data_IF_112309593171
#
_entry.id   IF_112309593171
#
_cell.length_a   1.000
_cell.length_b   1.000
_cell.length_c   1.000
_cell.angle_alpha   90.00
_cell.angle_beta   90.00
_cell.angle_gamma   90.00
#
_symmetry.space_group_name_H-M   'P 1'
#
loop_
_entity.id
_entity.type
_entity.pdbx_description
1 polymer ?
2 non-polymer ?
3 non-polymer ?
4 non-polymer ?
5 water ?
#
# COMPACT_ATOMS: atom_id res chain seq x y z
N UNK A 1 -11.44 -14.83 17.38
CA UNK A 1 -11.54 -14.22 16.01
C UNK A 1 -11.21 -12.72 16.08
N UNK A 2 -10.08 -12.34 15.52
CA UNK A 2 -9.66 -10.95 15.53
C UNK A 2 -9.50 -10.41 14.11
N UNK A 3 -9.92 -9.17 13.90
CA UNK A 3 -9.79 -8.55 12.60
C UNK A 3 -8.79 -7.40 12.68
N UNK A 4 -7.82 -7.40 11.77
CA UNK A 4 -6.83 -6.34 11.70
C UNK A 4 -7.24 -5.51 10.50
N UNK A 5 -7.57 -4.23 10.73
CA UNK A 5 -7.98 -3.36 9.65
C UNK A 5 -7.07 -2.15 9.47
N UNK A 6 -6.47 -2.04 8.30
CA UNK A 6 -5.61 -0.90 7.99
C UNK A 6 -6.38 -0.08 6.95
N UNK A 7 -6.85 1.08 7.37
CA UNK A 7 -7.59 1.96 6.47
C UNK A 7 -6.87 3.29 6.38
N UNK A 8 -6.56 3.71 5.16
CA UNK A 8 -5.86 4.97 4.97
C UNK A 8 -6.53 5.85 3.94
N UNK A 9 -6.24 7.14 4.03
CA UNK A 9 -6.80 8.12 3.11
C UNK A 9 -6.01 9.41 3.17
N UNK A 10 -6.00 10.13 2.06
CA UNK A 10 -5.32 11.41 1.97
C UNK A 10 -6.39 12.46 2.30
N UNK A 11 -6.20 13.19 3.40
CA UNK A 11 -7.16 14.23 3.80
C UNK A 11 -6.52 15.61 3.78
N UNK A 12 -5.40 15.73 3.10
CA UNK A 12 -4.72 17.02 3.03
C UNK A 12 -3.30 16.91 3.56
N UNK A 13 -2.43 17.79 3.07
CA UNK A 13 -1.04 17.76 3.50
C UNK A 13 -0.35 19.13 3.44
N UNK A 14 0.74 19.26 4.18
CA UNK A 14 1.49 20.51 4.25
C UNK A 14 2.43 20.76 3.08
N UNK A 15 2.37 21.98 2.54
CA UNK A 15 3.24 22.41 1.44
C UNK A 15 3.17 21.62 0.14
N UNK A 16 2.10 20.85 -0.04
CA UNK A 16 1.95 20.04 -1.23
C UNK A 16 1.53 18.64 -0.81
N UNK A 17 1.78 17.65 -1.68
CA UNK A 17 1.44 16.26 -1.39
C UNK A 17 2.63 15.65 -0.68
N UNK A 18 3.13 16.41 0.29
CA UNK A 18 4.33 16.12 1.07
C UNK A 18 4.24 15.32 2.37
N UNK A 19 3.48 15.83 3.34
CA UNK A 19 3.38 15.14 4.62
C UNK A 19 2.08 15.46 5.35
N UNK A 20 1.62 14.51 6.15
CA UNK A 20 0.41 14.70 6.95
C UNK A 20 0.77 15.59 8.13
N UNK A 21 -0.04 16.61 8.39
CA UNK A 21 0.19 17.53 9.51
C UNK A 21 -0.25 16.87 10.82
N UNK A 22 0.59 16.93 11.86
CA UNK A 22 0.29 16.33 13.17
C UNK A 22 -1.10 16.66 13.71
N UNK A 23 -1.55 17.90 13.53
CA UNK A 23 -2.86 18.31 14.03
C UNK A 23 -4.01 17.48 13.44
N UNK A 24 -3.87 17.07 12.19
CA UNK A 24 -4.91 16.27 11.57
C UNK A 24 -4.95 14.86 12.15
N UNK A 25 -3.79 14.34 12.53
CA UNK A 25 -3.76 13.01 13.12
C UNK A 25 -4.33 13.08 14.54
N UNK A 26 -4.13 14.22 15.20
CA UNK A 26 -4.65 14.41 16.56
C UNK A 26 -6.17 14.35 16.50
N UNK A 27 -6.75 14.94 15.46
CA UNK A 27 -8.21 14.94 15.30
C UNK A 27 -8.68 13.50 15.08
N UNK A 28 -7.93 12.76 14.27
CA UNK A 28 -8.28 11.38 13.98
C UNK A 28 -8.19 10.53 15.24
N UNK A 29 -7.23 10.87 16.10
CA UNK A 29 -7.04 10.13 17.35
C UNK A 29 -8.22 10.29 18.29
N UNK A 30 -8.76 11.50 18.39
CA UNK A 30 -9.90 11.72 19.27
C UNK A 30 -11.05 10.81 18.87
N UNK A 31 -11.27 10.67 17.56
CA UNK A 31 -12.35 9.83 17.05
C UNK A 31 -12.14 8.35 17.36
N UNK A 32 -10.92 7.85 17.14
CA UNK A 32 -10.66 6.43 17.42
C UNK A 32 -10.60 6.17 18.92
N UNK A 33 -10.18 7.17 19.70
CA UNK A 33 -10.12 7.01 21.14
C UNK A 33 -11.53 6.79 21.65
N UNK A 34 -12.49 7.50 21.05
CA UNK A 34 -13.88 7.38 21.44
C UNK A 34 -14.42 6.02 20.99
N UNK A 35 -14.09 5.62 19.77
CA UNK A 35 -14.54 4.33 19.24
C UNK A 35 -14.04 3.19 20.11
N UNK A 36 -12.81 3.33 20.61
CA UNK A 36 -12.21 2.30 21.47
C UNK A 36 -12.96 2.28 22.81
N UNK A 37 -13.25 3.46 23.32
CA UNK A 37 -13.96 3.59 24.59
C UNK A 37 -15.35 2.99 24.46
N UNK A 38 -15.97 3.17 23.30
CA UNK A 38 -17.31 2.66 23.04
C UNK A 38 -17.31 1.17 22.73
N UNK A 39 -16.11 0.60 22.59
CA UNK A 39 -16.01 -0.81 22.31
C UNK A 39 -16.15 -1.19 20.84
N UNK A 40 -16.19 -0.20 19.96
CA UNK A 40 -16.31 -0.46 18.53
C UNK A 40 -15.02 -1.16 18.07
N UNK A 41 -13.88 -0.65 18.51
CA UNK A 41 -12.60 -1.27 18.18
C UNK A 41 -11.90 -1.60 19.49
N UNK A 42 -10.98 -2.56 19.45
CA UNK A 42 -10.25 -2.96 20.65
C UNK A 42 -8.95 -2.18 20.83
N UNK A 43 -8.34 -1.78 19.74
CA UNK A 43 -7.08 -1.04 19.81
C UNK A 43 -6.78 -0.38 18.47
N UNK A 44 -5.82 0.52 18.44
CA UNK A 44 -5.47 1.20 17.20
C UNK A 44 -4.13 1.92 17.30
N UNK A 45 -3.58 2.25 16.15
CA UNK A 45 -2.33 2.98 16.05
C UNK A 45 -2.51 3.87 14.83
N UNK A 46 -2.24 5.15 14.99
CA UNK A 46 -2.38 6.10 13.89
C UNK A 46 -1.02 6.67 13.51
N UNK A 47 -0.76 6.73 12.21
CA UNK A 47 0.49 7.29 11.74
C UNK A 47 0.27 7.78 10.31
N UNK A 48 1.35 7.97 9.57
CA UNK A 48 1.24 8.43 8.20
C UNK A 48 2.46 7.98 7.40
N UNK A 49 2.34 8.10 6.09
CA UNK A 49 3.42 7.84 5.15
C UNK A 49 3.12 8.84 4.05
N UNK A 50 4.03 9.80 3.86
CA UNK A 50 3.77 10.82 2.86
C UNK A 50 2.51 11.58 3.27
N UNK A 51 1.62 11.81 2.30
CA UNK A 51 0.39 12.55 2.58
C UNK A 51 -0.80 11.63 2.89
N UNK A 52 -0.51 10.40 3.32
CA UNK A 52 -1.57 9.45 3.64
C UNK A 52 -1.68 9.12 5.12
N UNK A 53 -2.82 9.46 5.70
CA UNK A 53 -3.08 9.22 7.11
C UNK A 53 -3.50 7.75 7.28
N UNK A 54 -2.79 7.06 8.15
CA UNK A 54 -3.00 5.63 8.40
C UNK A 54 -3.73 5.31 9.68
N UNK A 55 -4.77 4.48 9.57
CA UNK A 55 -5.54 4.06 10.73
C UNK A 55 -5.41 2.54 10.86
N UNK A 56 -4.60 2.09 11.81
CA UNK A 56 -4.41 0.67 12.04
C UNK A 56 -5.31 0.32 13.22
N UNK A 57 -6.31 -0.53 12.97
CA UNK A 57 -7.25 -0.90 14.01
C UNK A 57 -7.47 -2.40 14.15
N UNK A 58 -7.67 -2.84 15.38
CA UNK A 58 -7.95 -4.25 15.65
C UNK A 58 -9.32 -4.25 16.31
N UNK A 59 -10.14 -5.23 15.95
CA UNK A 59 -11.49 -5.34 16.49
C UNK A 59 -12.01 -6.74 16.24
N UNK A 60 -13.28 -6.97 16.56
CA UNK A 60 -13.88 -8.28 16.38
C UNK A 60 -15.16 -8.18 15.54
N UNK A 61 -15.18 -7.26 14.59
CA UNK A 61 -16.35 -7.06 13.76
C UNK A 61 -16.20 -7.56 12.32
N UNK A 62 -15.15 -8.33 12.07
CA UNK A 62 -14.92 -8.89 10.75
C UNK A 62 -14.55 -7.90 9.66
N UNK A 63 -14.33 -8.44 8.46
CA UNK A 63 -13.96 -7.66 7.29
C UNK A 63 -15.14 -6.89 6.70
N UNK A 64 -14.85 -5.76 6.08
CA UNK A 64 -15.88 -4.92 5.46
C UNK A 64 -17.03 -4.64 6.42
N UNK A 65 -16.70 -4.22 7.64
CA UNK A 65 -17.73 -3.90 8.61
C UNK A 65 -18.13 -2.44 8.45
N UNK A 66 -19.44 -2.20 8.36
CA UNK A 66 -19.97 -0.85 8.20
C UNK A 66 -19.59 0.12 9.31
N UNK A 67 -19.68 -0.33 10.55
CA UNK A 67 -19.37 0.53 11.68
C UNK A 67 -17.88 0.87 11.78
N UNK A 68 -17.02 -0.11 11.52
CA UNK A 68 -15.59 0.13 11.56
C UNK A 68 -15.20 1.12 10.46
N UNK A 69 -15.73 0.88 9.26
CA UNK A 69 -15.44 1.77 8.14
C UNK A 69 -16.03 3.16 8.35
N UNK A 70 -17.20 3.23 8.97
CA UNK A 70 -17.85 4.50 9.23
C UNK A 70 -17.01 5.25 10.28
N UNK A 71 -16.44 4.51 11.21
CA UNK A 71 -15.62 5.10 12.25
C UNK A 71 -14.39 5.69 11.58
N UNK A 72 -13.81 4.95 10.65
CA UNK A 72 -12.63 5.39 9.91
C UNK A 72 -12.99 6.65 9.13
N UNK A 73 -14.14 6.62 8.47
CA UNK A 73 -14.59 7.77 7.69
C UNK A 73 -14.73 9.02 8.56
N UNK A 74 -15.30 8.86 9.75
CA UNK A 74 -15.47 10.01 10.64
C UNK A 74 -14.10 10.53 11.10
N UNK A 75 -13.16 9.61 11.30
CA UNK A 75 -11.82 9.99 11.74
C UNK A 75 -11.20 10.85 10.64
N UNK A 76 -11.33 10.42 9.38
CA UNK A 76 -10.79 11.17 8.25
C UNK A 76 -11.51 12.51 8.09
N UNK A 77 -12.82 12.52 8.30
CA UNK A 77 -13.60 13.74 8.18
C UNK A 77 -13.12 14.78 9.17
N UNK A 78 -12.91 14.37 10.42
CA UNK A 78 -12.44 15.29 11.46
C UNK A 78 -11.04 15.77 11.12
N UNK A 79 -10.23 14.88 10.54
CA UNK A 79 -8.86 15.25 10.18
C UNK A 79 -8.92 16.24 9.01
N UNK A 80 -9.82 16.00 8.07
CA UNK A 80 -9.98 16.86 6.91
C UNK A 80 -10.46 18.26 7.32
N UNK A 81 -11.30 18.34 8.35
CA UNK A 81 -11.79 19.62 8.81
C UNK A 81 -10.63 20.45 9.38
N UNK A 82 -9.74 19.79 10.09
CA UNK A 82 -8.57 20.48 10.65
C UNK A 82 -7.67 20.90 9.49
N UNK A 83 -7.51 20.01 8.51
CA UNK A 83 -6.68 20.31 7.35
C UNK A 83 -7.22 21.55 6.65
N UNK A 84 -8.55 21.63 6.53
CA UNK A 84 -9.19 22.77 5.87
C UNK A 84 -8.96 24.06 6.67
N UNK A 85 -9.13 23.99 7.98
CA UNK A 85 -8.92 25.16 8.83
C UNK A 85 -7.48 25.62 8.82
N UNK A 86 -6.56 24.68 8.59
CA UNK A 86 -5.13 24.99 8.54
C UNK A 86 -4.74 25.39 7.12
N UNK A 87 -5.70 25.33 6.22
CA UNK A 87 -5.44 25.70 4.83
C UNK A 87 -4.47 24.77 4.14
N UNK A 88 -4.39 23.52 4.60
CA UNK A 88 -3.48 22.56 3.99
C UNK A 88 -3.86 22.28 2.55
N UNK A 89 -2.89 21.80 1.78
CA UNK A 89 -3.14 21.50 0.38
C UNK A 89 -3.94 20.21 0.23
N UNK A 90 -4.82 20.17 -0.76
CA UNK A 90 -5.64 18.99 -1.03
C UNK A 90 -6.46 18.56 0.19
N UNK A 91 -6.93 19.52 0.97
CA UNK A 91 -7.72 19.21 2.15
C UNK A 91 -8.91 18.33 1.76
N UNK A 92 -9.04 17.18 2.40
CA UNK A 92 -10.12 16.26 2.12
C UNK A 92 -9.99 15.56 0.77
N UNK A 93 -8.77 15.58 0.22
CA UNK A 93 -8.49 14.98 -1.09
C UNK A 93 -9.23 13.69 -1.46
N UNK A 94 -9.05 12.64 -0.66
CA UNK A 94 -9.69 11.36 -0.95
C UNK A 94 -11.17 11.28 -0.55
N UNK A 95 -11.66 12.29 0.16
CA UNK A 95 -13.05 12.30 0.60
C UNK A 95 -13.98 13.13 -0.28
N UNK A 96 -13.45 14.22 -0.86
CA UNK A 96 -14.24 15.10 -1.70
C UNK A 96 -13.74 15.13 -3.14
N UNK A 97 -14.65 14.88 -4.08
CA UNK A 97 -14.30 14.88 -5.50
C UNK A 97 -13.91 16.27 -6.00
N UNK A 98 -14.30 17.30 -5.25
CA UNK A 98 -13.98 18.66 -5.66
C UNK A 98 -12.99 19.35 -4.73
N UNK A 99 -12.21 18.57 -3.99
CA UNK A 99 -11.21 19.13 -3.08
C UNK A 99 -10.17 19.88 -3.92
N UNK A 100 -9.43 20.77 -3.28
CA UNK A 100 -8.43 21.57 -4.00
C UNK A 100 -7.10 20.87 -4.30
N UNK A 101 -7.07 20.15 -5.42
CA UNK A 101 -5.88 19.45 -5.88
C UNK A 101 -6.09 19.04 -7.33
N UNK A 102 -5.01 18.71 -8.03
CA UNK A 102 -5.12 18.34 -9.42
C UNK A 102 -5.12 16.86 -9.75
N UNK A 103 -4.98 16.02 -8.73
CA UNK A 103 -4.98 14.57 -8.96
C UNK A 103 -6.38 13.96 -8.77
N UNK A 104 -6.47 12.64 -8.86
CA UNK A 104 -7.75 11.96 -8.72
C UNK A 104 -8.27 12.07 -7.29
N UNK A 105 -9.41 12.74 -7.14
CA UNK A 105 -10.01 12.97 -5.84
C UNK A 105 -11.32 12.22 -5.56
N UNK A 106 -11.72 12.21 -4.29
CA UNK A 106 -12.95 11.58 -3.86
C UNK A 106 -13.19 10.10 -4.07
N UNK A 107 -12.13 9.30 -4.25
CA UNK A 107 -12.33 7.87 -4.46
C UNK A 107 -12.60 7.11 -3.16
N UNK A 108 -12.29 7.72 -2.02
CA UNK A 108 -12.52 7.07 -0.75
C UNK A 108 -11.28 6.42 -0.15
N UNK A 109 -11.36 5.95 1.10
CA UNK A 109 -10.22 5.31 1.76
C UNK A 109 -9.81 3.97 1.17
N UNK A 110 -8.52 3.66 1.29
CA UNK A 110 -8.00 2.40 0.80
C UNK A 110 -8.05 1.46 1.99
N UNK A 111 -8.27 0.18 1.75
CA UNK A 111 -8.36 -0.76 2.87
C UNK A 111 -7.70 -2.12 2.66
N UNK A 112 -7.09 -2.61 3.74
CA UNK A 112 -6.45 -3.91 3.78
C UNK A 112 -6.96 -4.49 5.09
N UNK A 113 -7.72 -5.58 5.02
CA UNK A 113 -8.28 -6.21 6.21
C UNK A 113 -8.20 -7.72 6.20
N UNK A 114 -7.97 -8.30 7.37
CA UNK A 114 -7.92 -9.75 7.48
C UNK A 114 -8.50 -10.18 8.82
N UNK A 115 -9.54 -11.01 8.76
CA UNK A 115 -10.16 -11.54 9.96
C UNK A 115 -9.48 -12.88 10.16
N UNK A 116 -8.89 -13.08 11.32
CA UNK A 116 -8.18 -14.32 11.60
C UNK A 116 -8.42 -14.84 12.99
N UNK A 117 -7.89 -16.02 13.25
CA UNK A 117 -7.95 -16.63 14.56
C UNK A 117 -6.51 -16.52 15.03
N UNK A 118 -6.27 -15.67 16.01
CA UNK A 118 -4.92 -15.46 16.52
C UNK A 118 -4.25 -16.78 16.88
N UNK A 119 -2.99 -16.92 16.47
CA UNK A 119 -2.22 -18.11 16.78
C UNK A 119 -1.68 -17.88 18.19
N UNK A 120 -0.97 -18.86 18.75
CA UNK A 120 -0.42 -18.71 20.11
C UNK A 120 0.21 -17.33 20.21
N UNK A 121 0.97 -16.96 19.19
CA UNK A 121 1.60 -15.66 19.10
C UNK A 121 1.29 -15.21 17.68
N UNK A 122 0.90 -13.96 17.51
CA UNK A 122 0.53 -13.47 16.19
C UNK A 122 1.38 -12.29 15.72
N UNK A 123 2.62 -12.54 15.29
CA UNK A 123 3.48 -11.46 14.82
C UNK A 123 3.08 -11.06 13.39
N UNK A 124 3.00 -9.76 13.12
CA UNK A 124 2.63 -9.29 11.80
C UNK A 124 3.47 -8.09 11.39
N UNK A 125 3.54 -7.85 10.08
CA UNK A 125 4.25 -6.70 9.56
C UNK A 125 3.23 -5.96 8.70
N UNK A 126 3.11 -4.67 8.91
CA UNK A 126 2.18 -3.86 8.14
C UNK A 126 2.99 -2.89 7.31
N UNK A 127 2.75 -2.90 6.01
CA UNK A 127 3.47 -2.02 5.08
C UNK A 127 2.52 -1.00 4.49
N UNK A 128 2.96 0.25 4.49
CA UNK A 128 2.15 1.36 3.97
C UNK A 128 3.05 2.17 3.04
N UNK A 129 2.55 2.49 1.86
CA UNK A 129 3.35 3.24 0.90
C UNK A 129 2.64 4.46 0.36
N UNK A 130 3.43 5.45 -0.04
CA UNK A 130 2.91 6.66 -0.64
C UNK A 130 3.58 6.87 -1.99
N UNK A 131 2.81 7.39 -2.95
CA UNK A 131 3.28 7.67 -4.30
C UNK A 131 3.49 6.43 -5.18
N UNK A 132 2.61 5.45 -5.04
CA UNK A 132 2.65 4.26 -5.88
C UNK A 132 1.27 3.59 -5.82
N UNK A 133 1.12 2.45 -6.48
CA UNK A 133 -0.17 1.77 -6.52
C UNK A 133 -0.08 0.35 -5.95
N UNK A 134 -1.24 -0.28 -5.71
CA UNK A 134 -1.31 -1.65 -5.17
C UNK A 134 -0.37 -2.68 -5.82
N UNK A 135 -0.28 -2.64 -7.14
CA UNK A 135 0.58 -3.58 -7.85
C UNK A 135 2.03 -3.52 -7.41
N UNK A 136 2.39 -2.48 -6.68
CA UNK A 136 3.76 -2.32 -6.19
C UNK A 136 4.14 -3.50 -5.29
N UNK A 137 3.15 -4.14 -4.67
CA UNK A 137 3.44 -5.25 -3.78
C UNK A 137 3.53 -6.60 -4.48
N UNK A 138 3.23 -6.66 -5.77
CA UNK A 138 3.31 -7.92 -6.51
C UNK A 138 4.67 -8.60 -6.42
N UNK A 139 5.74 -7.87 -6.78
CA UNK A 139 7.07 -8.44 -6.73
C UNK A 139 7.46 -8.87 -5.31
N UNK A 140 7.28 -8.00 -4.31
CA UNK A 140 7.62 -8.36 -2.93
C UNK A 140 6.89 -9.61 -2.43
N UNK A 141 5.57 -9.66 -2.67
CA UNK A 141 4.77 -10.81 -2.24
C UNK A 141 5.20 -12.09 -2.92
N UNK A 142 5.48 -12.03 -4.22
CA UNK A 142 5.93 -13.20 -4.94
C UNK A 142 7.20 -13.72 -4.28
N UNK A 143 8.12 -12.81 -3.98
CA UNK A 143 9.36 -13.22 -3.35
C UNK A 143 9.15 -13.81 -1.96
N UNK A 144 8.35 -13.13 -1.15
CA UNK A 144 8.06 -13.59 0.21
C UNK A 144 7.49 -15.00 0.27
N UNK A 145 6.52 -15.25 -0.58
CA UNK A 145 5.81 -16.52 -0.55
C UNK A 145 6.11 -17.58 -1.61
N UNK A 146 6.93 -17.26 -2.61
CA UNK A 146 7.20 -18.26 -3.65
C UNK A 146 8.66 -18.37 -4.10
N UNK A 147 9.46 -17.35 -3.84
CA UNK A 147 10.85 -17.38 -4.28
C UNK A 147 11.79 -18.00 -3.25
N UNK A 148 12.33 -19.20 -3.55
CA UNK A 148 13.24 -19.90 -2.63
C UNK A 148 14.57 -19.17 -2.40
N UNK A 149 14.87 -18.18 -3.24
CA UNK A 149 16.10 -17.40 -3.09
C UNK A 149 15.87 -16.23 -2.13
N UNK A 150 14.61 -16.04 -1.73
CA UNK A 150 14.23 -14.98 -0.81
C UNK A 150 13.84 -15.57 0.53
N UNK A 151 13.02 -16.62 0.45
CA UNK A 151 12.51 -17.30 1.63
C UNK A 151 13.01 -18.74 1.67
N UNK A 152 14.19 -18.97 2.28
CA UNK A 152 14.75 -20.31 2.38
C UNK A 152 13.85 -21.31 3.11
N UNK A 153 12.90 -20.79 3.90
CA UNK A 153 11.98 -21.67 4.61
C UNK A 153 11.24 -22.59 3.65
N UNK A 154 10.99 -22.12 2.45
CA UNK A 154 10.28 -22.91 1.45
C UNK A 154 11.05 -24.18 1.12
N UNK A 155 12.37 -24.10 1.27
CA UNK A 155 13.27 -25.21 0.98
C UNK A 155 13.76 -25.97 2.20
N UNK A 156 13.96 -25.28 3.33
CA UNK A 156 14.49 -25.93 4.52
C UNK A 156 13.60 -26.05 5.74
N UNK A 157 12.37 -25.54 5.66
CA UNK A 157 11.42 -25.63 6.78
C UNK A 157 10.29 -26.57 6.35
N UNK A 158 10.26 -27.78 6.90
CA UNK A 158 9.21 -28.75 6.56
C UNK A 158 7.79 -28.20 6.55
N UNK A 159 7.48 -27.31 7.49
CA UNK A 159 6.15 -26.73 7.59
C UNK A 159 5.76 -25.79 6.46
N UNK A 160 6.73 -25.43 5.60
CA UNK A 160 6.47 -24.53 4.48
C UNK A 160 6.66 -25.19 3.11
N UNK A 161 7.11 -26.44 3.11
CA UNK A 161 7.37 -27.15 1.86
C UNK A 161 6.16 -27.21 0.92
N UNK A 162 4.97 -27.23 1.50
CA UNK A 162 3.74 -27.27 0.72
C UNK A 162 3.54 -26.04 -0.15
N UNK A 163 4.16 -24.93 0.24
CA UNK A 163 4.03 -23.72 -0.54
C UNK A 163 2.81 -22.85 -0.26
N UNK A 164 2.62 -21.84 -1.10
CA UNK A 164 1.52 -20.90 -0.96
C UNK A 164 0.80 -20.66 -2.27
N UNK A 165 -0.43 -20.17 -2.18
CA UNK A 165 -1.21 -19.87 -3.37
C UNK A 165 -1.59 -18.40 -3.34
N UNK A 166 -1.71 -17.81 -4.52
CA UNK A 166 -2.02 -16.39 -4.65
C UNK A 166 -3.36 -16.10 -5.29
N UNK A 167 -4.13 -15.19 -4.68
CA UNK A 167 -5.41 -14.79 -5.25
C UNK A 167 -5.09 -13.56 -6.08
N UNK A 168 -5.10 -13.72 -7.40
CA UNK A 168 -4.78 -12.62 -8.30
C UNK A 168 -6.04 -12.00 -8.88
N UNK A 169 -6.19 -10.70 -8.67
CA UNK A 169 -7.35 -9.95 -9.14
C UNK A 169 -7.11 -9.21 -10.45
N UNK A 170 -7.99 -9.42 -11.42
CA UNK A 170 -7.92 -8.71 -12.68
C UNK A 170 -8.69 -7.44 -12.33
N UNK A 171 -7.97 -6.35 -12.12
CA UNK A 171 -8.59 -5.09 -11.72
C UNK A 171 -9.52 -4.46 -12.75
N UNK A 172 -9.45 -4.92 -14.00
CA UNK A 172 -10.32 -4.38 -15.04
C UNK A 172 -11.60 -5.20 -15.16
N UNK A 173 -11.46 -6.52 -15.20
CA UNK A 173 -12.59 -7.43 -15.33
C UNK A 173 -13.32 -7.66 -14.01
N UNK A 174 -12.63 -7.44 -12.89
CA UNK A 174 -13.25 -7.65 -11.59
C UNK A 174 -13.39 -9.12 -11.25
N UNK A 175 -12.45 -9.93 -11.72
CA UNK A 175 -12.46 -11.37 -11.47
C UNK A 175 -11.11 -11.78 -10.88
N UNK A 176 -11.11 -12.81 -10.05
CA UNK A 176 -9.89 -13.28 -9.42
C UNK A 176 -9.63 -14.76 -9.66
N UNK A 177 -8.36 -15.12 -9.74
CA UNK A 177 -7.96 -16.50 -9.96
C UNK A 177 -6.96 -16.92 -8.88
N UNK A 178 -7.00 -18.19 -8.50
CA UNK A 178 -6.08 -18.72 -7.49
C UNK A 178 -5.00 -19.53 -8.18
N UNK A 179 -3.74 -19.13 -7.99
CA UNK A 179 -2.62 -19.83 -8.58
C UNK A 179 -1.71 -20.34 -7.46
N UNK A 180 -1.30 -21.60 -7.55
CA UNK A 180 -0.47 -22.20 -6.53
C UNK A 180 1.00 -22.35 -6.91
N UNK A 181 1.86 -22.11 -5.93
CA UNK A 181 3.30 -22.25 -6.11
C UNK A 181 3.70 -23.44 -5.23
N UNK A 182 4.50 -23.96 -5.71
CA UNK A 182 5.23 -23.66 -6.93
C UNK A 182 5.04 -23.84 -8.15
N UNK A 183 3.90 -24.85 -8.54
CA UNK A 183 3.80 -25.50 -10.04
C UNK A 183 3.18 -24.57 -11.06
N UNK A 184 2.64 -23.46 -10.58
CA UNK A 184 2.02 -22.49 -11.46
C UNK A 184 2.73 -21.14 -11.40
N UNK A 185 3.98 -21.12 -10.98
CA UNK A 185 4.69 -19.84 -10.88
C UNK A 185 4.92 -19.15 -12.23
N UNK A 186 5.12 -19.92 -13.30
CA UNK A 186 5.34 -19.30 -14.60
C UNK A 186 4.04 -18.64 -15.05
N UNK A 187 2.92 -19.27 -14.75
CA UNK A 187 1.61 -18.71 -15.09
C UNK A 187 1.38 -17.48 -14.24
N UNK A 188 1.66 -17.61 -12.95
CA UNK A 188 1.50 -16.50 -12.02
C UNK A 188 2.27 -15.27 -12.47
N UNK A 189 3.55 -15.46 -12.77
CA UNK A 189 4.42 -14.36 -13.19
C UNK A 189 3.98 -13.72 -14.50
N UNK A 190 3.41 -14.52 -15.40
CA UNK A 190 2.95 -14.00 -16.68
C UNK A 190 1.88 -12.94 -16.42
N UNK A 191 1.17 -13.09 -15.30
CA UNK A 191 0.13 -12.14 -14.93
C UNK A 191 0.60 -10.99 -14.03
N UNK A 192 1.10 -11.31 -12.85
CA UNK A 192 1.51 -10.28 -11.91
C UNK A 192 2.67 -9.40 -12.37
N UNK A 193 3.30 -9.79 -13.49
CA UNK A 193 4.39 -9.01 -14.03
C UNK A 193 3.84 -7.71 -14.59
N UNK A 194 2.51 -7.64 -14.69
CA UNK A 194 1.79 -6.45 -15.18
C UNK A 194 0.97 -5.94 -14.00
N UNK A 195 1.61 -5.19 -13.09
CA UNK A 195 0.97 -4.62 -11.89
C UNK A 195 -0.26 -3.73 -12.08
N UNK A 196 -0.40 -3.13 -13.26
CA UNK A 196 -1.54 -2.26 -13.52
C UNK A 196 -2.80 -3.05 -13.85
N UNK A 197 -2.66 -4.31 -14.21
CA UNK A 197 -3.82 -5.14 -14.55
C UNK A 197 -4.07 -6.30 -13.59
N UNK A 198 -3.01 -6.99 -13.18
CA UNK A 198 -3.17 -8.11 -12.26
C UNK A 198 -2.46 -7.83 -10.94
N UNK A 199 -3.24 -7.82 -9.87
CA UNK A 199 -2.69 -7.53 -8.55
C UNK A 199 -2.98 -8.65 -7.54
N UNK A 200 -1.96 -9.04 -6.78
CA UNK A 200 -2.13 -10.06 -5.75
C UNK A 200 -2.94 -9.40 -4.64
N UNK A 201 -4.12 -9.95 -4.33
CA UNK A 201 -4.97 -9.38 -3.28
C UNK A 201 -4.82 -10.10 -1.95
N UNK A 202 -4.66 -11.42 -2.01
CA UNK A 202 -4.50 -12.23 -0.80
C UNK A 202 -3.58 -13.41 -1.06
N UNK A 203 -2.97 -13.92 0.00
CA UNK A 203 -2.10 -15.07 -0.10
C UNK A 203 -2.48 -16.08 0.97
N UNK A 204 -2.53 -17.35 0.60
CA UNK A 204 -2.88 -18.44 1.51
C UNK A 204 -1.84 -19.54 1.51
N UNK A 205 -1.69 -20.21 2.64
CA UNK A 205 -0.76 -21.33 2.74
C UNK A 205 -1.52 -22.51 2.14
N UNK A 206 -0.86 -23.27 1.26
CA UNK A 206 -1.51 -24.40 0.60
C UNK A 206 -2.00 -25.53 1.51
N UNK A 207 -1.15 -25.97 2.44
CA UNK A 207 -1.51 -27.06 3.32
C UNK A 207 -2.81 -26.93 4.13
N UNK A 208 -3.07 -25.75 4.67
CA UNK A 208 -4.27 -25.56 5.48
C UNK A 208 -5.12 -24.34 5.11
N UNK A 209 -4.80 -23.72 3.99
CA UNK A 209 -5.53 -22.54 3.53
C UNK A 209 -5.50 -21.38 4.51
N UNK A 210 -4.48 -21.32 5.34
CA UNK A 210 -4.38 -20.22 6.31
C UNK A 210 -4.13 -18.92 5.56
N UNK A 211 -4.93 -17.89 5.87
CA UNK A 211 -4.76 -16.59 5.24
C UNK A 211 -3.45 -16.01 5.78
N UNK A 212 -2.55 -15.64 4.89
CA UNK A 212 -1.24 -15.12 5.30
C UNK A 212 -0.98 -13.65 4.97
N UNK A 213 -1.63 -13.13 3.94
CA UNK A 213 -1.42 -11.73 3.57
C UNK A 213 -2.60 -11.15 2.81
N UNK A 214 -2.77 -9.83 2.94
CA UNK A 214 -3.84 -9.11 2.26
C UNK A 214 -3.33 -7.76 1.78
N UNK A 215 -3.72 -7.38 0.57
CA UNK A 215 -3.32 -6.12 -0.04
C UNK A 215 -4.54 -5.26 -0.33
N UNK A 216 -4.39 -3.94 -0.19
CA UNK A 216 -5.49 -3.03 -0.46
C UNK A 216 -5.61 -2.85 -1.97
N UNK A 217 -6.61 -3.50 -2.56
CA UNK A 217 -6.84 -3.41 -3.99
C UNK A 217 -8.30 -3.75 -4.29
N UNK A 218 -8.91 -2.94 -5.15
CA UNK A 218 -10.29 -3.13 -5.56
C UNK A 218 -10.33 -2.92 -7.06
N UNK A 219 -11.31 -3.52 -7.74
CA UNK A 219 -11.42 -3.37 -9.18
C UNK A 219 -11.55 -1.91 -9.58
N UNK A 220 -11.12 -1.59 -10.79
CA UNK A 220 -11.19 -0.24 -11.31
C UNK A 220 -12.63 0.20 -11.55
N UNK A 221 -12.83 1.51 -11.57
CA UNK A 221 -14.14 2.11 -11.80
C UNK A 221 -14.04 3.09 -12.96
N UNK A 222 -15.13 3.24 -13.71
CA UNK A 222 -15.13 4.17 -14.83
C UNK A 222 -15.80 5.47 -14.39
N UNK A 223 -15.00 6.52 -14.23
CA UNK A 223 -15.51 7.82 -13.80
C UNK A 223 -15.02 8.91 -14.74
N UNK A 227 -11.27 4.50 -16.65
CA UNK A 227 -10.93 3.52 -15.58
C UNK A 227 -9.95 4.12 -14.57
N UNK A 228 -10.44 4.35 -13.35
CA UNK A 228 -9.61 4.92 -12.29
C UNK A 228 -9.73 4.10 -11.02
N UNK A 229 -8.67 4.12 -10.21
CA UNK A 229 -8.66 3.38 -8.97
C UNK A 229 -7.83 4.10 -7.92
N UNK A 230 -7.90 3.61 -6.69
CA UNK A 230 -7.14 4.22 -5.59
C UNK A 230 -5.67 3.84 -5.69
N UNK A 231 -4.82 4.59 -4.97
CA UNK A 231 -3.39 4.31 -4.95
C UNK A 231 -2.85 4.34 -3.53
N UNK A 232 -1.53 4.46 -3.39
CA UNK A 232 -0.89 4.49 -2.08
C UNK A 232 -1.44 3.35 -1.23
N UNK A 233 -1.05 2.12 -1.57
CA UNK A 233 -1.44 0.85 -0.94
C UNK A 233 -0.86 0.47 0.41
N UNK A 234 -1.61 -0.38 1.11
CA UNK A 234 -1.21 -0.91 2.40
C UNK A 234 -1.30 -2.43 2.28
N UNK A 235 -0.56 -3.13 3.14
CA UNK A 235 -0.55 -4.57 3.12
C UNK A 235 -0.28 -5.13 4.50
N UNK A 236 -0.92 -6.25 4.83
CA UNK A 236 -0.74 -6.91 6.11
C UNK A 236 -0.18 -8.30 5.83
N UNK A 237 0.92 -8.64 6.50
CA UNK A 237 1.54 -9.94 6.31
C UNK A 237 1.70 -10.65 7.65
N UNK A 238 1.16 -11.86 7.76
CA UNK A 238 1.28 -12.66 8.98
C UNK A 238 2.62 -13.36 8.90
N UNK A 239 3.32 -13.41 10.03
CA UNK A 239 4.67 -13.98 10.07
C UNK A 239 4.92 -15.18 10.98
N UNK A 240 6.04 -15.85 10.70
CA UNK A 240 6.54 -16.97 11.49
C UNK A 240 5.72 -18.26 11.59
N UNK A 241 6.35 -19.27 12.19
CA UNK A 241 5.74 -20.56 12.44
C UNK A 241 5.03 -21.17 11.23
N UNK A 242 5.76 -21.34 10.14
CA UNK A 242 5.15 -21.92 8.96
C UNK A 242 4.83 -20.87 7.92
N UNK A 243 4.98 -19.61 8.32
CA UNK A 243 4.76 -18.47 7.43
C UNK A 243 6.11 -17.78 7.36
N UNK A 244 6.32 -16.93 6.35
CA UNK A 244 7.61 -16.24 6.25
C UNK A 244 8.03 -15.53 7.52
N UNK A 245 9.31 -15.66 7.86
CA UNK A 245 9.86 -15.01 9.04
C UNK A 245 9.88 -13.51 8.77
N UNK A 246 9.92 -12.71 9.82
CA UNK A 246 9.96 -11.25 9.65
C UNK A 246 11.09 -10.94 8.67
N UNK A 247 12.23 -11.61 8.87
CA UNK A 247 13.39 -11.39 8.02
C UNK A 247 13.20 -11.78 6.57
N UNK A 248 12.33 -12.74 6.31
CA UNK A 248 12.07 -13.16 4.94
C UNK A 248 11.13 -12.16 4.28
N UNK A 249 10.22 -11.59 5.06
CA UNK A 249 9.31 -10.58 4.52
C UNK A 249 10.14 -9.32 4.21
N UNK A 250 11.04 -8.97 5.12
CA UNK A 250 11.86 -7.78 4.92
C UNK A 250 12.88 -7.97 3.80
N UNK A 251 13.30 -9.22 3.59
CA UNK A 251 14.26 -9.53 2.54
C UNK A 251 13.65 -9.17 1.19
N UNK A 252 12.33 -9.30 1.07
CA UNK A 252 11.61 -9.00 -0.16
C UNK A 252 11.58 -7.52 -0.51
N UNK A 253 11.99 -6.68 0.42
CA UNK A 253 12.02 -5.25 0.19
C UNK A 253 13.45 -4.71 0.19
N UNK A 254 14.43 -5.60 0.32
CA UNK A 254 15.83 -5.20 0.34
C UNK A 254 16.25 -4.60 -0.99
N UNK A 255 15.54 -5.00 -2.04
CA UNK A 255 15.81 -4.49 -3.39
C UNK A 255 14.76 -3.42 -3.67
N UNK A 256 15.20 -2.16 -3.88
CA UNK A 256 14.26 -1.07 -4.16
C UNK A 256 13.82 -1.11 -5.62
N UNK A 257 12.84 -1.95 -5.92
CA UNK A 257 12.37 -2.09 -7.29
C UNK A 257 11.59 -0.90 -7.80
N UNK A 258 11.55 -0.75 -9.12
CA UNK A 258 10.83 0.35 -9.75
C UNK A 258 9.34 0.08 -9.68
N UNK A 259 8.60 1.06 -9.18
CA UNK A 259 7.15 0.94 -9.06
C UNK A 259 6.46 2.12 -9.74
N UNK A 260 5.23 1.91 -10.22
CA UNK A 260 4.49 2.98 -10.89
C UNK A 260 3.94 4.01 -9.91
N UNK A 261 4.03 5.28 -10.28
CA UNK A 261 3.55 6.34 -9.42
C UNK A 261 4.48 7.53 -9.40
N UNK A 262 5.04 7.82 -8.23
CA UNK A 262 5.94 8.95 -8.06
C UNK A 262 5.23 10.24 -8.50
N UNK A 263 5.97 11.16 -9.11
CA UNK A 263 5.40 12.43 -9.55
C UNK A 263 4.15 12.31 -10.44
N UNK A 264 3.10 13.00 -10.04
CA UNK A 264 1.84 13.03 -10.79
C UNK A 264 1.31 11.66 -11.18
N UNK A 265 1.64 10.65 -10.36
CA UNK A 265 1.19 9.30 -10.64
C UNK A 265 1.42 8.89 -12.08
N UNK A 266 2.50 9.41 -12.67
CA UNK A 266 2.79 9.12 -14.07
C UNK A 266 4.22 8.65 -14.36
N UNK A 267 4.92 8.15 -13.34
CA UNK A 267 6.30 7.70 -13.57
C UNK A 267 6.63 6.40 -12.85
N UNK A 268 7.79 5.84 -13.18
CA UNK A 268 8.30 4.66 -12.52
C UNK A 268 9.46 5.20 -11.70
N UNK A 269 9.52 4.79 -10.43
CA UNK A 269 10.59 5.24 -9.57
C UNK A 269 10.85 4.14 -8.56
N UNK A 270 12.04 4.13 -7.95
CA UNK A 270 12.38 3.10 -6.96
C UNK A 270 11.65 3.22 -5.63
N UNK A 271 11.16 2.09 -5.12
CA UNK A 271 10.46 2.06 -3.84
C UNK A 271 11.54 2.19 -2.76
N UNK A 272 11.42 3.22 -1.94
CA UNK A 272 12.42 3.49 -0.90
C UNK A 272 11.90 3.19 0.50
N UNK A 273 12.40 2.10 1.13
CA UNK A 273 11.98 1.72 2.48
C UNK A 273 12.56 2.75 3.45
N UNK A 274 11.72 3.36 4.26
CA UNK A 274 12.17 4.39 5.18
C UNK A 274 11.62 4.27 6.60
N UNK A 275 12.27 4.99 7.51
CA UNK A 275 11.85 5.04 8.90
C UNK A 275 10.64 5.96 8.96
N UNK A 276 10.00 6.03 10.11
CA UNK A 276 8.82 6.87 10.29
C UNK A 276 9.16 8.34 10.04
N UNK A 277 10.31 8.78 10.52
CA UNK A 277 10.70 10.18 10.36
C UNK A 277 11.00 10.54 8.90
N UNK A 278 11.39 9.54 8.11
CA UNK A 278 11.71 9.76 6.69
C UNK A 278 10.52 9.43 5.79
N UNK A 279 9.35 9.18 6.38
CA UNK A 279 8.17 8.84 5.58
C UNK A 279 7.46 10.06 5.02
N UNK A 280 8.13 10.77 4.12
CA UNK A 280 7.56 11.96 3.50
C UNK A 280 8.09 12.07 2.07
N UNK A 281 7.28 12.66 1.19
CA UNK A 281 7.66 12.80 -0.21
C UNK A 281 8.35 14.13 -0.46
N UNK A 282 9.54 14.08 -1.05
CA UNK A 282 10.29 15.29 -1.32
C UNK A 282 10.70 15.43 -2.79
N UNK A 283 11.92 14.96 -3.11
CA UNK A 283 12.41 15.06 -4.47
C UNK A 283 11.47 14.45 -5.51
N UNK A 284 10.97 15.28 -6.43
CA UNK A 284 10.06 14.82 -7.48
C UNK A 284 8.83 14.15 -6.85
N UNK A 285 8.45 14.64 -5.68
CA UNK A 285 7.30 14.12 -4.92
C UNK A 285 7.52 12.65 -4.54
N UNK A 286 8.74 12.35 -4.13
CA UNK A 286 9.08 11.00 -3.73
C UNK A 286 10.52 10.96 -3.25
N UNK A 287 11.28 9.90 -3.58
CA UNK A 287 10.85 8.73 -4.35
C UNK A 287 9.74 8.05 -3.57
N UNK A 288 9.00 7.11 -4.19
CA UNK A 288 7.92 6.42 -3.46
C UNK A 288 8.46 5.94 -2.12
N UNK A 289 7.71 6.17 -1.04
CA UNK A 289 8.15 5.79 0.30
C UNK A 289 7.40 4.59 0.86
N UNK A 290 8.14 3.69 1.51
CA UNK A 290 7.56 2.51 2.12
C UNK A 290 7.85 2.46 3.61
N UNK A 291 6.79 2.46 4.41
CA UNK A 291 6.89 2.39 5.87
C UNK A 291 6.52 0.97 6.27
N UNK A 292 7.30 0.39 7.18
CA UNK A 292 7.01 -0.97 7.62
C UNK A 292 6.98 -0.99 9.13
N UNK A 293 5.88 -1.48 9.70
CA UNK A 293 5.73 -1.54 11.15
C UNK A 293 5.45 -2.96 11.61
N UNK A 294 6.20 -3.41 12.61
CA UNK A 294 5.99 -4.74 13.14
C UNK A 294 5.17 -4.69 14.44
N UNK A 295 4.23 -5.61 14.56
CA UNK A 295 3.37 -5.68 15.75
C UNK A 295 3.19 -7.12 16.17
N UNK A 296 2.58 -7.29 17.34
CA UNK A 296 2.20 -8.59 17.85
C UNK A 296 0.76 -8.32 18.24
N UNK A 297 -0.15 -9.15 17.76
CA UNK A 297 -1.56 -8.99 18.06
C UNK A 297 -1.90 -9.99 19.16
N UNK A 298 -2.36 -9.48 20.29
CA UNK A 298 -2.69 -10.31 21.44
C UNK A 298 -4.08 -9.97 21.96
N UNK A 299 -5.04 -10.86 21.72
CA UNK A 299 -6.41 -10.66 22.15
C UNK A 299 -6.99 -9.33 21.68
N UNK A 300 -6.76 -9.02 20.41
CA UNK A 300 -7.29 -7.79 19.84
C UNK A 300 -6.47 -6.55 20.15
N UNK A 301 -5.38 -6.71 20.89
CA UNK A 301 -4.52 -5.59 21.25
C UNK A 301 -3.29 -5.50 20.35
N UNK A 302 -2.84 -4.28 20.09
CA UNK A 302 -1.68 -4.05 19.24
C UNK A 302 -0.43 -3.76 20.07
N UNK A 303 0.47 -4.73 20.15
CA UNK A 303 1.72 -4.53 20.89
C UNK A 303 2.75 -4.06 19.87
N UNK A 304 3.28 -2.86 20.11
CA UNK A 304 4.26 -2.29 19.21
C UNK A 304 3.92 -0.85 18.92
N UNK A 305 4.33 -0.32 17.77
CA UNK A 305 5.09 -1.02 16.73
C UNK A 305 6.59 -0.86 16.85
N UNK A 306 7.29 -1.60 16.00
CA UNK A 306 8.74 -1.48 15.90
C UNK A 306 8.90 -1.01 14.46
N UNK A 307 9.67 0.07 14.27
CA UNK A 307 9.89 0.63 12.95
C UNK A 307 10.87 -0.31 12.24
N UNK A 308 10.36 -1.10 11.32
CA UNK A 308 11.17 -2.10 10.62
C UNK A 308 12.32 -1.61 9.74
N UNK A 309 12.07 -0.63 8.89
CA UNK A 309 13.12 -0.14 8.01
C UNK A 309 14.07 0.90 8.60
N UNK A 310 13.78 1.35 9.82
CA UNK A 310 14.66 2.32 10.48
C UNK A 310 15.77 1.49 11.11
N UNK A 311 16.68 1.02 10.25
CA UNK A 311 17.75 0.15 10.69
C UNK A 311 18.87 0.25 9.64
N UNK A 312 20.13 0.12 10.07
CA UNK A 312 21.26 0.20 9.13
C UNK A 312 21.28 -0.86 8.01
N UNK A 313 20.61 -1.99 8.23
CA UNK A 313 20.58 -3.04 7.22
C UNK A 313 19.91 -2.58 5.93
N UNK A 314 19.23 -1.44 5.97
CA UNK A 314 18.57 -0.93 4.78
C UNK A 314 19.20 0.36 4.27
N UNK A 315 20.35 0.73 4.81
CA UNK A 315 21.01 1.96 4.36
C UNK A 315 21.43 1.88 2.90
N UNK A 316 21.95 0.73 2.47
CA UNK A 316 22.37 0.59 1.08
C UNK A 316 21.16 0.50 0.16
N UNK A 317 20.05 -0.02 0.69
CA UNK A 317 18.82 -0.10 -0.10
C UNK A 317 18.41 1.33 -0.44
N UNK A 318 18.46 2.21 0.54
CA UNK A 318 18.09 3.61 0.35
C UNK A 318 19.10 4.34 -0.54
N UNK A 319 20.37 4.05 -0.39
CA UNK A 319 21.36 4.71 -1.24
C UNK A 319 21.13 4.32 -2.70
N UNK A 320 20.86 3.03 -2.92
CA UNK A 320 20.61 2.55 -4.27
C UNK A 320 19.35 3.23 -4.81
N UNK A 321 18.35 3.40 -3.95
CA UNK A 321 17.12 4.07 -4.38
C UNK A 321 17.43 5.48 -4.85
N UNK A 322 18.30 6.20 -4.13
CA UNK A 322 18.66 7.56 -4.50
C UNK A 322 19.43 7.59 -5.82
N UNK A 323 20.33 6.62 -6.01
CA UNK A 323 21.13 6.55 -7.23
C UNK A 323 20.24 6.24 -8.43
N UNK A 324 19.35 5.27 -8.26
CA UNK A 324 18.42 4.89 -9.31
C UNK A 324 17.45 6.03 -9.59
N UNK A 325 17.05 6.75 -8.55
CA UNK A 325 16.14 7.87 -8.73
C UNK A 325 16.76 8.91 -9.66
N UNK A 326 18.04 9.20 -9.45
CA UNK A 326 18.72 10.18 -10.29
C UNK A 326 18.81 9.68 -11.72
N UNK A 327 19.16 8.41 -11.88
CA UNK A 327 19.27 7.80 -13.20
C UNK A 327 17.94 7.90 -13.94
N UNK A 328 16.86 7.48 -13.29
CA UNK A 328 15.54 7.54 -13.94
C UNK A 328 15.19 8.96 -14.36
N UNK A 329 15.43 9.92 -13.46
CA UNK A 329 15.10 11.32 -13.73
C UNK A 329 15.79 11.92 -14.95
N UNK A 330 16.93 11.37 -15.34
CA UNK A 330 17.62 11.90 -16.50
C UNK A 330 16.88 11.57 -17.80
N UNK A 331 15.83 10.75 -17.69
CA UNK A 331 15.02 10.37 -18.85
C UNK A 331 13.95 11.42 -19.13
N UNK A 332 13.73 12.33 -18.19
CA UNK A 332 12.72 13.34 -18.37
C UNK A 332 11.36 12.73 -18.63
N UNK A 333 10.56 13.31 -19.55
CA UNK A 333 9.22 12.80 -19.86
C UNK A 333 9.18 11.62 -20.83
N UNK A 334 10.24 10.82 -20.87
CA UNK A 334 10.30 9.66 -21.75
C UNK A 334 10.08 8.33 -21.01
N UNK A 335 9.42 7.40 -21.69
CA UNK A 335 9.22 6.06 -21.12
C UNK A 335 10.64 5.48 -21.20
N UNK A 336 10.99 4.53 -20.31
CA UNK A 336 10.17 3.96 -19.24
C UNK A 336 10.10 4.74 -17.93
N UNK A 337 10.70 5.93 -17.86
CA UNK A 337 10.60 6.69 -16.62
C UNK A 337 9.15 7.18 -16.52
N UNK A 338 8.62 7.69 -17.64
CA UNK A 338 7.23 8.14 -17.68
C UNK A 338 6.42 6.86 -17.93
N UNK A 339 5.21 6.77 -17.38
CA UNK A 339 4.40 5.58 -17.57
C UNK A 339 3.81 5.49 -18.98
N UNK A 340 3.31 4.32 -19.35
CA UNK A 340 2.71 4.16 -20.67
C UNK A 340 1.51 5.10 -20.73
N UNK A 341 1.13 5.54 -21.93
CA UNK A 341 0.01 6.46 -22.18
C UNK A 341 -1.26 6.28 -21.35
N UNK A 342 -1.83 5.09 -21.38
CA UNK A 342 -3.08 4.82 -20.66
C UNK A 342 -2.97 4.72 -19.14
N UNK A 343 -1.75 4.64 -18.62
CA UNK A 343 -1.55 4.52 -17.18
C UNK A 343 -1.21 5.85 -16.48
N UNK A 344 -0.98 6.89 -17.27
CA UNK A 344 -0.64 8.20 -16.72
C UNK A 344 -1.84 8.85 -16.03
N UNK A 345 -1.66 9.25 -14.78
CA UNK A 345 -2.74 9.90 -14.03
C UNK A 345 -3.00 11.28 -14.62
N UNK A 346 -1.94 11.89 -15.15
CA UNK A 346 -2.02 13.21 -15.80
C UNK A 346 -1.59 13.04 -17.25
N UNK A 347 -2.27 13.72 -18.16
CA UNK A 347 -1.90 13.65 -19.56
C UNK A 347 -2.49 14.80 -20.37
N UNK A 348 -1.77 15.22 -21.40
CA UNK A 348 -2.20 16.30 -22.27
C UNK A 348 -2.33 15.76 -23.69
N UNK A 349 -2.04 14.47 -23.85
CA UNK A 349 -2.09 13.82 -25.15
C UNK A 349 -3.40 14.04 -25.92
N UNK A 350 -4.55 13.79 -25.27
CA UNK A 350 -5.83 14.00 -25.96
C UNK A 350 -5.95 15.40 -26.56
N UNK A 351 -5.55 16.40 -25.78
CA UNK A 351 -5.61 17.78 -26.22
C UNK A 351 -4.61 18.08 -27.34
N UNK A 352 -3.42 17.46 -27.26
CA UNK A 352 -2.40 17.66 -28.27
C UNK A 352 -2.86 17.10 -29.62
N UNK A 353 -3.33 15.87 -29.61
CA UNK A 353 -3.79 15.23 -30.85
C UNK A 353 -4.94 16.02 -31.47
N UNK A 354 -5.80 16.57 -30.61
CA UNK A 354 -6.93 17.38 -31.08
C UNK A 354 -6.38 18.61 -31.79
N UNK A 355 -5.37 19.22 -31.19
CA UNK A 355 -4.75 20.42 -31.75
C UNK A 355 -4.00 20.15 -33.06
N UNK A 356 -3.47 18.95 -33.20
CA UNK A 356 -2.69 18.59 -34.39
C UNK A 356 -3.44 17.69 -35.38
N UNK A 357 -4.75 17.52 -35.19
CA UNK A 357 -5.53 16.66 -36.07
C UNK A 357 -5.41 16.97 -37.55
N UNK A 358 -5.33 18.25 -37.90
CA UNK A 358 -5.21 18.64 -39.31
C UNK A 358 -3.77 18.77 -39.78
N UNK A 359 -2.82 18.72 -38.85
CA UNK A 359 -1.41 18.83 -39.20
C UNK A 359 -0.78 17.48 -39.49
N UNK A 360 -1.45 16.41 -39.08
CA UNK A 360 -0.97 15.06 -39.33
C UNK A 360 -1.27 14.73 -40.80
N UNK A 361 -0.23 14.34 -41.55
CA UNK A 361 -0.40 14.03 -42.97
C UNK A 361 -0.27 12.55 -43.28
N UNK A 362 -1.10 12.07 -44.20
CA UNK A 362 -1.08 10.67 -44.62
C UNK A 362 0.05 10.43 -45.62
#
# INVERSE_FOLDING_TARGET
>A
KTTISVIKADIGSLAGHHIVHPDTMAAANKVLASAKEQGIILDYYITHVGDDLQLIMTHTRGELDTKVHETAWNAFKEAAKVAKDLGLYAAGQDLLSDSFSGNVRGLGPGVAEMEIEERASEPIAIFMADKTEPGAYNLPLYKMFADPFNTPGLVIDPTMHGGFKFEVLDVYQGEAVMLSAPQEIYDLLALIGTPARYVIRRVYRNEDNLLAAVVSIERLNLIAGKYVGKDDPVMIVRLQHGLPALGEALEAFAFPHLVPGWMRGSHYGPLMPVSQRDAKATRFDGPPRLLGLGFNVKNGRLVGPTDLFDDPAFDETRRLANIVADYMRRHGPFMPHRLEPTEMEYTTLPLILEKLKDRFKK
#
